data_IF_876868612889
#
_entry.id   IF_876868612889
#
_cell.length_a   1.000
_cell.length_b   1.000
_cell.length_c   1.000
_cell.angle_alpha   90.00
_cell.angle_beta   90.00
_cell.angle_gamma   90.00
#
_symmetry.space_group_name_H-M   'P 1'
#
loop_
_entity.id
_entity.type
_entity.pdbx_description
1 polymer ?
#
# COMPACT_ATOMS: atom_id res chain seq x y z
N UNK A 1 -59.76 -20.64 -30.23
CA UNK A 1 -58.97 -19.75 -29.26
C UNK A 1 -58.64 -18.50 -30.34
N UNK A 2 -58.50 -17.48 -29.31
CA UNK A 2 -58.55 -16.16 -29.07
C UNK A 2 -56.67 -16.14 -29.24
N UNK A 3 -56.26 -15.51 -30.49
CA UNK A 3 -55.03 -15.20 -30.36
C UNK A 3 -54.21 -13.69 -29.34
N UNK A 4 -55.18 -13.06 -28.83
CA UNK A 4 -55.11 -11.77 -27.77
C UNK A 4 -54.66 -12.45 -26.22
N UNK A 5 -54.30 -13.52 -25.77
CA UNK A 5 -53.65 -13.78 -25.00
C UNK A 5 -52.11 -14.35 -24.64
N UNK A 6 -51.54 -14.60 -25.90
CA UNK A 6 -50.08 -14.65 -26.26
C UNK A 6 -49.52 -13.16 -26.18
N UNK A 7 -50.13 -12.39 -26.76
CA UNK A 7 -49.76 -11.10 -26.52
C UNK A 7 -48.65 -10.12 -25.37
N UNK A 8 -49.44 -10.35 -24.24
CA UNK A 8 -49.64 -9.92 -22.90
C UNK A 8 -48.35 -10.73 -22.06
N UNK A 9 -48.13 -12.08 -22.23
CA UNK A 9 -47.18 -12.63 -21.10
C UNK A 9 -45.80 -12.27 -21.67
N UNK A 10 -45.83 -12.01 -23.13
CA UNK A 10 -44.63 -11.43 -24.08
C UNK A 10 -43.76 -10.15 -23.27
N UNK A 11 -44.98 -9.40 -23.01
CA UNK A 11 -44.82 -7.96 -22.19
C UNK A 11 -44.03 -7.80 -20.77
N UNK A 12 -44.74 -8.96 -19.88
CA UNK A 12 -44.44 -8.74 -18.65
C UNK A 12 -43.06 -9.44 -18.27
N UNK A 13 -42.70 -10.60 -19.49
CA UNK A 13 -41.45 -10.72 -19.39
C UNK A 13 -40.48 -10.01 -19.62
N UNK A 14 -40.49 -9.17 -20.60
CA UNK A 14 -39.27 -8.24 -21.07
C UNK A 14 -39.28 -7.33 -20.32
N UNK A 15 -40.26 -7.04 -18.99
CA UNK A 15 -39.63 -5.78 -18.16
C UNK A 15 -39.39 -6.10 -17.06
N UNK A 16 -39.41 -7.21 -16.70
CA UNK A 16 -38.50 -8.18 -15.39
C UNK A 16 -36.66 -8.48 -16.37
N UNK A 17 -36.99 -8.56 -17.22
CA UNK A 17 -35.63 -8.64 -17.66
C UNK A 17 -34.87 -7.35 -17.94
N UNK A 18 -35.49 -6.26 -18.15
CA UNK A 18 -34.90 -4.77 -18.22
C UNK A 18 -34.62 -4.47 -16.97
N UNK A 19 -35.43 -5.07 -15.79
CA UNK A 19 -34.98 -4.55 -14.62
C UNK A 19 -33.93 -5.17 -14.27
N UNK A 20 -33.67 -6.78 -14.29
CA UNK A 20 -32.71 -7.33 -14.00
C UNK A 20 -31.21 -7.17 -14.26
N UNK A 21 -31.43 -6.45 -16.05
CA UNK A 21 -30.32 -5.53 -16.41
C UNK A 21 -29.70 -4.47 -15.90
N UNK A 22 -30.37 -3.49 -14.99
CA UNK A 22 -30.49 -2.30 -14.52
C UNK A 22 -29.55 -2.18 -13.09
N UNK A 23 -29.63 -4.01 -13.05
CA UNK A 23 -29.41 -3.85 -11.24
C UNK A 23 -27.53 -4.31 -11.37
N UNK A 24 -26.82 -4.38 -12.23
CA UNK A 24 -25.56 -5.22 -12.67
C UNK A 24 -24.63 -4.18 -12.60
N UNK A 25 -24.70 -2.73 -12.85
CA UNK A 25 -23.79 -2.09 -12.65
C UNK A 25 -22.79 -1.84 -11.45
N UNK A 26 -22.59 -2.95 -10.59
CA UNK A 26 -21.60 -2.62 -9.87
C UNK A 26 -20.37 -1.75 -10.56
N UNK A 27 -20.44 -0.80 -10.29
CA UNK A 27 -19.50 0.49 -10.56
C UNK A 27 -17.99 -0.69 -9.87
N UNK A 28 -17.20 -1.18 -10.44
CA UNK A 28 -15.66 -1.62 -9.91
C UNK A 28 -15.10 -0.98 -9.90
N UNK A 29 -14.78 0.07 -8.52
CA UNK A 29 -14.02 1.00 -8.01
C UNK A 29 -12.43 0.53 -8.17
N UNK A 30 -12.03 1.23 -9.67
CA UNK A 30 -10.75 0.98 -9.35
C UNK A 30 -9.86 1.82 -9.07
N UNK A 31 -9.77 1.49 -7.93
CA UNK A 31 -8.50 2.25 -6.90
C UNK A 31 -7.29 2.00 -7.81
N UNK A 32 -6.49 3.40 -8.34
CA UNK A 32 -5.51 2.83 -9.05
C UNK A 32 -4.30 2.32 -7.88
N UNK A 33 -3.60 0.93 -8.69
CA UNK A 33 -2.81 -0.14 -8.40
C UNK A 33 -1.83 0.17 -9.05
N UNK A 34 -0.82 0.15 -8.01
CA UNK A 34 1.03 -0.04 -8.87
C UNK A 34 0.48 -2.05 -9.18
N UNK A 35 1.59 -1.75 -10.26
CA UNK A 35 1.68 -2.96 -10.99
C UNK A 35 3.63 -3.46 -10.64
N UNK A 36 3.84 -4.59 -9.66
CA UNK A 36 5.07 -5.34 -8.81
C UNK A 36 5.47 -6.75 -10.47
N UNK A 37 6.44 -6.45 -10.64
CA UNK A 37 6.74 -7.80 -11.52
C UNK A 37 7.98 -8.16 -10.60
N UNK A 38 7.66 -9.53 -10.34
CA UNK A 38 9.12 -10.42 -9.40
C UNK A 38 9.89 -11.30 -10.75
N UNK A 39 10.53 -11.50 -10.92
CA UNK A 39 11.56 -12.72 -11.57
C UNK A 39 12.29 -13.55 -10.89
N UNK A 40 11.60 -14.87 -10.72
CA UNK A 40 11.59 -15.66 -9.56
C UNK A 40 12.42 -17.04 -10.64
N UNK A 41 13.91 -17.18 -9.95
CA UNK A 41 14.63 -17.81 -10.92
C UNK A 41 14.93 -19.56 -10.31
N UNK A 42 15.04 -20.45 -10.81
CA UNK A 42 15.04 -21.96 -10.81
C UNK A 42 15.90 -21.92 -9.11
N UNK A 43 15.58 -22.01 -7.94
CA UNK A 43 16.11 -22.41 -6.75
C UNK A 43 15.69 -20.98 -5.66
N UNK A 44 16.05 -20.65 -4.86
CA UNK A 44 15.96 -20.06 -3.86
C UNK A 44 15.43 -18.70 -4.05
N UNK A 45 14.85 -17.84 -4.10
CA UNK A 45 14.59 -16.40 -4.26
C UNK A 45 14.25 -15.41 -3.26
N UNK A 46 14.76 -14.64 -2.85
CA UNK A 46 14.05 -13.87 -1.42
C UNK A 46 13.61 -12.54 -1.92
N UNK A 47 12.43 -12.55 -2.16
CA UNK A 47 11.44 -11.53 -2.57
C UNK A 47 10.62 -10.34 -1.78
N UNK A 48 10.56 -9.37 -2.05
CA UNK A 48 9.85 -8.32 -1.23
C UNK A 48 8.75 -7.75 -2.09
N UNK A 49 7.07 -7.99 -1.06
CA UNK A 49 5.98 -7.25 -1.64
C UNK A 49 5.70 -6.45 -1.30
N UNK A 50 5.67 -5.14 -2.23
CA UNK A 50 5.39 -3.53 -2.26
C UNK A 50 4.21 -3.52 -2.41
N UNK A 51 2.94 -4.32 -2.46
CA UNK A 51 1.94 -4.15 -2.82
C UNK A 51 0.52 -5.17 -2.26
N UNK A 52 -0.59 -4.95 -2.07
CA UNK A 52 -1.40 -5.76 -1.60
C UNK A 52 -2.27 -6.36 -2.54
N UNK A 53 -2.21 -7.26 -3.13
CA UNK A 53 -3.20 -7.91 -4.42
C UNK A 53 -4.43 -7.58 -3.36
N UNK A 54 -5.75 -7.66 -4.36
CA UNK A 54 -6.99 -7.68 -3.61
C UNK A 54 -7.39 -9.16 -3.53
N UNK A 55 -6.48 -9.98 -3.90
CA UNK A 55 -6.71 -11.23 -3.29
C UNK A 55 -5.20 -11.54 -2.47
N UNK A 56 -5.21 -11.93 -1.49
CA UNK A 56 -3.89 -12.35 -0.46
C UNK A 56 -3.89 -13.68 -0.12
N UNK A 57 -4.52 -14.33 -0.87
CA UNK A 57 -4.10 -15.64 -0.47
C UNK A 57 -3.02 -16.06 -1.02
N UNK A 58 -1.84 -17.08 -0.36
CA UNK A 58 -0.47 -17.29 -0.91
C UNK A 58 -0.70 -18.02 -2.34
N UNK A 59 -1.49 -19.25 -1.99
CA UNK A 59 -1.77 -20.08 -3.18
C UNK A 59 -2.31 -19.48 -4.58
N UNK A 60 -2.93 -18.09 -4.58
CA UNK A 60 -3.08 -17.65 -5.62
C UNK A 60 -2.24 -16.71 -5.97
N UNK A 61 -1.63 -16.15 -5.54
CA UNK A 61 -0.27 -14.90 -5.46
C UNK A 61 0.99 -16.26 -5.92
N UNK A 62 1.27 -17.06 -5.91
CA UNK A 62 2.62 -17.77 -5.84
C UNK A 62 1.85 -19.11 -6.58
N UNK A 63 0.59 -18.78 -7.63
CA UNK A 63 -0.06 -20.20 -8.43
C UNK A 63 0.84 -20.88 -9.52
N UNK A 64 1.97 -20.09 -9.92
CA UNK A 64 2.81 -20.69 -10.75
C UNK A 64 3.54 -22.66 -10.16
N UNK A 65 2.91 -23.51 -11.40
CA UNK A 65 3.04 -25.22 -11.05
C UNK A 65 4.65 -25.21 -10.37
N UNK A 66 5.32 -24.26 -11.06
CA UNK A 66 6.93 -24.50 -10.87
C UNK A 66 7.40 -24.39 -9.51
N UNK A 67 6.57 -23.23 -8.41
CA UNK A 67 6.88 -22.94 -6.90
C UNK A 67 6.47 -23.83 -6.41
N UNK A 68 7.75 -24.57 -5.79
CA UNK A 68 7.38 -25.45 -4.73
C UNK A 68 7.10 -25.11 -3.55
N UNK A 69 7.19 -24.03 -2.86
CA UNK A 69 7.32 -23.74 -1.73
C UNK A 69 7.61 -22.04 -1.19
N UNK A 70 6.25 -21.53 -0.92
CA UNK A 70 6.91 -20.13 0.03
C UNK A 70 7.22 -20.11 1.28
N UNK A 71 8.15 -19.35 1.87
CA UNK A 71 8.11 -18.91 3.33
C UNK A 71 8.12 -17.75 3.98
N UNK A 72 8.18 -17.77 5.06
CA UNK A 72 7.75 -16.34 6.07
C UNK A 72 8.65 -16.36 7.46
N UNK A 73 9.71 -15.74 7.78
CA UNK A 73 9.92 -15.92 9.01
C UNK A 73 8.80 -15.68 9.75
N UNK A 74 8.78 -16.38 11.15
CA UNK A 74 8.02 -15.55 12.15
C UNK A 74 8.28 -15.75 13.58
N UNK A 75 9.72 -16.00 13.81
CA UNK A 75 10.50 -15.44 15.01
C UNK A 75 11.61 -15.00 14.54
N UNK A 76 12.24 -14.70 15.60
CA UNK A 76 13.64 -13.65 15.99
C UNK A 76 14.87 -14.58 15.79
N UNK A 77 15.38 -14.11 14.64
CA UNK A 77 16.74 -14.59 14.13
C UNK A 77 17.78 -14.11 14.52
N UNK A 78 18.66 -15.07 15.47
CA UNK A 78 19.55 -14.29 16.01
C UNK A 78 21.04 -14.31 14.94
N UNK A 79 22.35 -14.11 15.54
CA UNK A 79 23.24 -14.08 15.19
C UNK A 79 23.77 -16.02 15.27
N UNK A 80 23.39 -17.03 16.34
CA UNK A 80 23.30 -17.95 16.19
C UNK A 80 23.08 -18.96 15.84
N UNK A 81 21.23 -18.16 15.66
CA UNK A 81 20.48 -19.06 14.78
C UNK A 81 20.07 -19.01 13.03
N UNK A 82 21.00 -18.02 12.86
CA UNK A 82 21.21 -17.39 11.50
C UNK A 82 21.91 -18.97 10.79
N UNK A 83 20.94 -19.59 9.46
CA UNK A 83 21.78 -20.29 8.92
C UNK A 83 22.04 -19.74 7.40
N UNK A 84 23.51 -19.76 7.08
CA UNK A 84 23.70 -19.26 5.83
C UNK A 84 23.07 -20.31 4.45
N UNK A 85 23.36 -20.99 4.18
CA UNK A 85 22.75 -22.10 3.54
C UNK A 85 21.49 -22.19 3.52
N UNK A 86 20.42 -21.28 2.62
CA UNK A 86 19.01 -21.65 2.72
C UNK A 86 18.49 -23.09 2.64
N UNK A 87 19.16 -24.11 1.87
CA UNK A 87 19.06 -25.17 1.44
C UNK A 87 19.14 -26.33 3.19
N UNK A 88 19.84 -25.80 3.87
CA UNK A 88 20.09 -26.73 4.87
C UNK A 88 19.10 -26.06 6.63
N UNK A 89 18.03 -25.42 5.82
CA UNK A 89 17.19 -25.15 7.00
C UNK A 89 16.32 -26.36 6.67
N UNK A 90 15.44 -26.95 7.82
CA UNK A 90 14.75 -28.12 7.79
C UNK A 90 13.14 -27.74 7.47
N UNK A 91 12.35 -28.06 6.41
CA UNK A 91 11.03 -27.71 6.13
C UNK A 91 10.09 -27.83 7.34
N UNK A 92 10.27 -28.43 8.12
CA UNK A 92 9.87 -28.79 10.27
C UNK A 92 10.31 -27.44 10.94
N UNK A 93 11.27 -26.59 10.56
CA UNK A 93 12.17 -25.81 11.88
C UNK A 93 11.06 -25.16 12.35
N UNK A 94 11.00 -25.08 13.46
CA UNK A 94 10.00 -23.62 14.61
C UNK A 94 10.31 -22.53 13.70
N UNK A 95 9.55 -21.55 13.70
CA UNK A 95 9.73 -20.21 13.71
C UNK A 95 9.68 -19.76 11.55
N UNK A 96 9.08 -20.47 10.77
CA UNK A 96 8.50 -20.29 9.54
C UNK A 96 7.15 -20.74 9.51
N UNK A 97 6.08 -19.57 8.47
CA UNK A 97 5.20 -19.71 8.45
C UNK A 97 5.24 -20.58 6.85
N UNK A 98 5.08 -21.30 6.22
CA UNK A 98 5.05 -22.02 5.01
C UNK A 98 4.12 -22.43 4.39
N UNK A 99 4.02 -22.19 2.92
CA UNK A 99 2.94 -22.82 2.23
C UNK A 99 3.96 -23.36 1.36
N UNK A 100 2.89 -24.70 0.60
CA UNK A 100 3.28 -25.71 -0.09
C UNK A 100 1.99 -26.38 -1.28
N UNK A 101 1.97 -25.78 -2.65
CA UNK A 101 1.05 -26.35 -3.05
C UNK A 101 0.50 -27.38 -2.86
N UNK A 102 -0.85 -27.29 -2.89
CA UNK A 102 -1.86 -28.75 -2.18
C UNK A 102 -1.99 -29.77 -3.01
N UNK A 103 -1.45 -29.91 -4.14
CA UNK A 103 -1.03 -30.86 -4.73
C UNK A 103 0.27 -31.95 -4.45
N UNK A 104 1.07 -31.17 -3.19
CA UNK A 104 1.83 -31.79 -2.32
C UNK A 104 1.51 -32.59 -1.16
N UNK A 105 2.25 -33.81 -0.79
CA UNK A 105 1.99 -34.44 0.53
C UNK A 105 2.44 -33.08 1.62
N UNK A 106 3.44 -32.38 1.69
CA UNK A 106 4.06 -31.44 2.58
C UNK A 106 2.68 -30.62 2.78
N UNK A 107 2.23 -29.97 2.11
CA UNK A 107 0.94 -29.08 2.02
C UNK A 107 -0.09 -29.31 2.99
N UNK A 108 0.28 -30.32 4.01
CA UNK A 108 -0.74 -30.71 5.53
C UNK A 108 -0.24 -30.11 6.72
N UNK A 109 0.95 -29.42 6.32
CA UNK A 109 1.55 -28.68 7.04
C UNK A 109 1.33 -27.26 6.46
N UNK A 110 1.23 -26.71 6.00
CA UNK A 110 0.89 -25.29 5.87
C UNK A 110 0.01 -24.40 6.65
N UNK A 111 0.73 -23.33 6.68
CA UNK A 111 0.54 -22.48 8.19
C UNK A 111 0.85 -20.99 7.61
N UNK A 112 0.94 -20.87 6.46
CA UNK A 112 1.14 -19.46 5.45
C UNK A 112 0.05 -19.53 4.83
N UNK A 113 -0.92 -18.71 4.94
CA UNK A 113 -2.30 -18.72 3.96
C UNK A 113 -2.82 -17.46 2.88
N UNK A 114 -1.26 -16.72 3.35
CA UNK A 114 -1.70 -15.20 3.00
C UNK A 114 -0.62 -14.49 3.23
N UNK A 115 -0.51 -13.50 2.24
CA UNK A 115 0.92 -12.28 1.70
C UNK A 115 -0.08 -11.39 2.27
N UNK A 116 1.50 -10.39 2.78
CA UNK A 116 1.19 -8.89 3.01
C UNK A 116 1.82 -8.25 2.44
N UNK A 117 1.72 -7.20 2.40
CA UNK A 117 2.70 -5.58 1.48
C UNK A 117 3.41 -5.33 2.85
N UNK A 118 4.83 -4.77 2.30
CA UNK A 118 5.68 -4.72 3.09
C UNK A 118 6.12 -6.11 3.58
N UNK A 119 6.25 -7.19 3.42
CA UNK A 119 6.58 -8.34 4.28
C UNK A 119 7.47 -9.30 3.14
N UNK A 120 8.13 -9.78 3.64
CA UNK A 120 9.66 -10.57 2.87
C UNK A 120 9.46 -11.78 2.72
N UNK A 121 9.66 -12.62 1.53
CA UNK A 121 9.38 -14.32 1.66
C UNK A 121 9.95 -14.38 0.98
N UNK A 122 10.65 -15.84 1.27
CA UNK A 122 11.58 -17.09 0.37
C UNK A 122 10.81 -18.07 -0.57
N UNK A 123 10.92 -17.96 -1.51
CA UNK A 123 10.35 -18.11 -2.89
C UNK A 123 11.11 -19.60 -3.22
N UNK A 124 11.00 -21.01 -2.95
CA UNK A 124 11.40 -21.86 -3.91
C UNK A 124 11.13 -22.08 -5.19
N UNK A 125 11.73 -22.20 -6.59
CA UNK A 125 11.28 -22.68 -8.04
C UNK A 125 11.84 -24.39 -8.49
N UNK A 126 11.17 -24.81 -8.66
CA UNK A 126 11.28 -26.40 -8.80
C UNK A 126 11.54 -26.99 -10.22
N UNK A 127 11.31 -25.66 -11.01
CA UNK A 127 11.51 -25.56 -12.45
C UNK A 127 12.49 -25.18 -12.97
N UNK A 128 12.95 -25.46 -14.05
CA UNK A 128 14.92 -24.84 -14.50
C UNK A 128 14.23 -23.39 -15.54
N UNK A 129 13.48 -22.94 -15.22
CA UNK A 129 13.38 -21.74 -16.30
C UNK A 129 12.57 -20.80 -15.02
N UNK A 130 12.83 -19.51 -15.60
CA UNK A 130 12.84 -18.32 -14.59
C UNK A 130 11.38 -18.23 -14.68
N UNK A 131 10.17 -17.81 -13.21
CA UNK A 131 8.75 -17.39 -13.19
C UNK A 131 8.68 -16.08 -13.23
N UNK A 132 7.83 -15.37 -13.85
CA UNK A 132 7.70 -14.26 -13.88
C UNK A 132 6.23 -13.68 -13.58
N UNK A 133 6.20 -13.65 -12.13
CA UNK A 133 5.25 -13.74 -11.23
C UNK A 133 4.75 -11.72 -11.56
N UNK A 134 3.52 -11.40 -11.98
CA UNK A 134 2.76 -10.22 -11.92
C UNK A 134 1.95 -9.98 -11.07
N UNK A 135 2.29 -8.78 -9.76
CA UNK A 135 1.60 -8.46 -8.96
C UNK A 135 0.90 -7.14 -9.17
N UNK A 136 -0.12 -6.89 -9.10
CA UNK A 136 -1.34 -5.76 -9.41
C UNK A 136 -2.26 -5.24 -7.95
N UNK A 137 -1.69 -4.15 -6.77
CA UNK A 137 -2.75 -4.30 -5.80
C UNK A 137 -2.37 -2.57 -5.44
N UNK A 138 -2.55 -2.36 -4.50
CA UNK A 138 -2.33 -1.23 -3.39
C UNK A 138 -1.59 -1.09 -2.93
N UNK A 139 -0.78 -0.18 -2.89
CA UNK A 139 0.90 0.06 -2.08
C UNK A 139 0.32 0.22 -1.04
N UNK A 140 1.21 0.24 0.57
CA UNK A 140 1.68 0.72 1.92
C UNK A 140 2.57 1.09 2.51
N UNK A 141 2.18 2.13 2.97
CA UNK A 141 3.39 3.07 3.98
C UNK A 141 3.69 2.56 5.37
N UNK A 142 3.11 2.05 5.52
CA UNK A 142 3.14 1.12 7.04
C UNK A 142 4.48 -0.13 7.22
N UNK A 143 4.70 1.53 8.38
CA UNK A 143 6.07 1.24 9.02
C UNK A 143 6.31 -0.55 9.59
N UNK A 144 7.56 -1.00 9.52
CA UNK A 144 7.62 -2.56 10.17
C UNK A 144 9.16 -2.11 11.09
N UNK A 145 8.69 -2.16 12.51
CA UNK A 145 9.90 -2.47 13.76
C UNK A 145 10.97 -4.01 12.92
N UNK A 146 12.16 -3.44 13.06
CA UNK A 146 13.00 -4.29 12.63
C UNK A 146 13.05 -5.20 14.15
N UNK A 147 13.52 -6.45 14.47
CA UNK A 147 13.80 -6.75 15.48
C UNK A 147 15.34 -6.87 16.17
N UNK A 148 14.96 -6.35 17.44
CA UNK A 148 16.00 -5.54 18.56
C UNK A 148 17.19 -6.81 18.38
N UNK A 149 18.83 -6.66 18.13
CA UNK A 149 19.58 -7.50 18.39
C UNK A 149 19.48 -8.71 17.72
N UNK A 150 18.77 -8.61 16.67
CA UNK A 150 18.46 -9.62 15.35
C UNK A 150 18.37 -9.77 13.80
N UNK A 151 18.35 -10.76 12.92
CA UNK A 151 17.94 -10.53 12.01
C UNK A 151 16.53 -10.29 11.59
N UNK A 152 16.20 -9.29 10.91
CA UNK A 152 15.28 -9.26 10.12
C UNK A 152 14.95 -9.32 8.60
N UNK A 153 14.46 -10.34 8.20
CA UNK A 153 14.22 -10.67 6.35
C UNK A 153 13.44 -9.37 5.87
N UNK A 154 14.29 -8.52 5.43
CA UNK A 154 13.02 -7.46 4.42
C UNK A 154 13.93 -6.60 3.60
N UNK A 155 12.80 -6.05 2.63
CA UNK A 155 13.18 -5.20 1.06
C UNK A 155 12.71 -4.14 1.45
N UNK A 156 13.26 -3.32 0.76
CA UNK A 156 13.12 -1.55 0.70
C UNK A 156 12.30 -1.06 -0.99
N UNK A 157 11.39 -0.72 -1.13
CA UNK A 157 11.36 0.21 -1.91
C UNK A 157 11.78 1.42 -2.67
N UNK A 158 12.90 0.91 -3.83
CA UNK A 158 14.12 1.76 -4.78
C UNK A 158 13.60 2.12 -5.61
N UNK A 159 13.83 3.12 -6.27
CA UNK A 159 13.67 3.65 -7.53
C UNK A 159 14.84 2.70 -8.75
N UNK A 160 14.17 1.86 -9.57
CA UNK A 160 14.60 0.73 -9.82
C UNK A 160 15.66 1.48 -11.49
N UNK A 161 15.99 2.68 -11.59
CA UNK A 161 16.32 3.23 -12.72
C UNK A 161 17.21 3.83 -12.13
N UNK A 162 17.32 4.04 -10.57
CA UNK A 162 18.60 5.17 -9.64
C UNK A 162 18.72 4.47 -8.36
N UNK A 163 18.88 3.04 -7.95
CA UNK A 163 18.88 2.38 -6.53
C UNK A 163 20.01 2.54 -5.89
N UNK A 164 19.87 3.57 -4.84
CA UNK A 164 21.14 3.94 -3.75
C UNK A 164 21.78 3.01 -3.55
N UNK A 165 22.59 3.04 -3.08
CA UNK A 165 23.94 2.04 -2.10
C UNK A 165 23.53 1.56 -1.13
N UNK A 166 23.80 0.36 -0.36
CA UNK A 166 23.37 -0.18 1.13
C UNK A 166 23.99 1.15 2.61
N UNK A 167 25.05 1.68 1.58
CA UNK A 167 25.76 2.59 2.10
C UNK A 167 24.98 4.03 2.68
N UNK A 168 24.45 4.38 1.00
CA UNK A 168 23.71 5.78 1.07
C UNK A 168 22.37 5.67 1.68
N UNK A 169 21.92 4.20 1.65
CA UNK A 169 20.67 4.31 2.17
C UNK A 169 20.54 3.82 3.95
N UNK A 170 21.35 3.61 4.13
CA UNK A 170 21.35 3.34 5.91
C UNK A 170 22.33 4.30 6.69
N UNK A 171 22.93 5.02 5.95
CA UNK A 171 23.66 5.96 6.25
C UNK A 171 23.30 6.63 7.31
N UNK A 172 21.94 7.27 7.20
CA UNK A 172 21.46 7.93 8.78
C UNK A 172 20.42 6.95 9.70
N UNK A 173 21.47 5.62 9.50
CA UNK A 173 20.43 4.85 11.10
C UNK A 173 21.42 4.28 11.54
N UNK A 174 21.72 4.49 12.88
CA UNK A 174 22.95 4.48 13.74
C UNK A 174 23.02 2.51 14.15
N UNK A 175 21.63 2.27 14.35
CA UNK A 175 20.88 0.83 14.04
C UNK A 175 22.18 -0.11 13.03
N UNK A 176 22.11 0.30 11.97
CA UNK A 176 22.49 -0.34 10.69
C UNK A 176 23.80 -0.17 10.02
N UNK A 177 24.24 1.32 10.80
CA UNK A 177 25.28 1.83 10.09
C UNK A 177 26.08 2.32 10.83
N UNK A 178 27.33 2.38 11.46
CA UNK A 178 28.48 3.30 12.37
C UNK A 178 29.42 4.24 11.45
N UNK A 179 28.23 5.45 11.35
CA UNK A 179 29.49 6.54 10.84
C UNK A 179 30.56 6.61 11.45
N UNK A 180 30.79 6.45 12.40
CA UNK A 180 32.39 6.50 13.07
C UNK A 180 33.72 5.48 12.41
N UNK A 181 33.11 3.90 12.28
CA UNK A 181 33.81 3.39 11.07
C UNK A 181 33.30 3.05 9.63
N UNK A 182 32.72 3.34 9.44
CA UNK A 182 32.13 3.35 7.95
C UNK A 182 31.78 2.10 7.34
N UNK A 183 31.33 1.32 8.70
CA UNK A 183 30.73 0.33 8.54
C UNK A 183 29.25 0.19 8.57
N UNK A 184 28.91 -0.91 7.66
CA UNK A 184 27.40 -1.36 7.61
C UNK A 184 27.29 -2.47 8.80
N UNK A 185 26.18 -2.51 9.65
CA UNK A 185 26.03 -3.62 10.37
C UNK A 185 25.91 -5.13 9.98
N UNK A 186 26.04 -6.16 9.85
CA UNK A 186 25.81 -7.46 8.69
C UNK A 186 24.14 -7.38 7.88
N UNK A 187 24.20 -7.39 6.66
CA UNK A 187 23.33 -7.44 5.62
C UNK A 187 23.57 -8.68 5.06
N UNK A 188 22.58 -9.28 4.63
CA UNK A 188 23.18 -10.36 4.06
C UNK A 188 21.98 -10.67 2.52
N UNK A 189 22.68 -10.65 1.35
CA UNK A 189 21.64 -10.90 0.26
C UNK A 189 21.82 -12.67 -0.25
N UNK A 190 20.82 -12.86 -0.40
CA UNK A 190 20.49 -14.71 -1.20
C UNK A 190 21.10 -14.38 -2.18
N UNK A 191 22.01 -15.46 -2.88
CA UNK A 191 22.46 -16.11 -4.18
C UNK A 191 21.58 -16.88 -4.57
N UNK A 192 20.90 -17.18 -5.62
CA UNK A 192 20.15 -18.11 -6.11
C UNK A 192 20.63 -19.38 -6.33
N UNK A 193 21.89 -18.63 -6.96
CA UNK A 193 22.93 -20.14 -7.61
C UNK A 193 23.38 -20.87 -6.92
N UNK A 194 23.66 -20.40 -5.70
CA UNK A 194 24.11 -21.15 -4.73
C UNK A 194 23.51 -21.50 -3.56
N UNK A 195 21.84 -20.75 -3.38
CA UNK A 195 21.46 -20.74 -2.06
C UNK A 195 21.96 -20.03 -0.64
N UNK A 196 23.24 -19.61 -1.13
CA UNK A 196 24.03 -19.08 -0.05
C UNK A 196 23.77 -17.42 0.19
N UNK A 197 23.42 -17.25 1.46
CA UNK A 197 23.24 -15.79 2.10
C UNK A 197 24.64 -15.43 2.17
N UNK A 198 25.03 -14.22 1.25
CA UNK A 198 26.65 -13.76 0.91
C UNK A 198 26.30 -12.50 1.80
N UNK A 199 27.49 -11.82 2.40
CA UNK A 199 27.26 -10.40 2.85
C UNK A 199 27.58 -9.52 1.78
N UNK A 200 26.63 -8.36 1.91
CA UNK A 200 26.88 -7.24 0.92
C UNK A 200 27.49 -6.05 1.29
N UNK A 201 28.64 -5.81 0.38
CA UNK A 201 29.43 -4.50 0.42
C UNK A 201 28.69 -3.09 0.33
N UNK A 202 29.26 -2.29 1.14
CA UNK A 202 28.76 -1.04 1.44
C UNK A 202 28.16 -0.19 0.16
N UNK A 203 29.24 -0.20 -1.09
CA UNK A 203 28.80 -0.22 -2.18
C UNK A 203 27.98 -0.50 -3.33
N UNK A 204 27.90 -1.87 -2.54
CA UNK A 204 26.30 -2.49 -3.34
C UNK A 204 25.29 -1.85 -3.60
N UNK A 205 24.37 -2.22 -4.63
CA UNK A 205 22.90 -1.34 -4.97
C UNK A 205 22.07 -2.50 -4.09
N UNK A 206 21.07 -1.81 -3.54
CA UNK A 206 19.65 -2.30 -3.46
C UNK A 206 18.84 -2.54 -4.31
N UNK A 207 18.67 -3.48 -4.52
CA UNK A 207 17.50 -3.70 -5.55
C UNK A 207 16.08 -3.71 -5.60
N UNK A 208 15.43 -3.61 -6.25
CA UNK A 208 13.63 -3.00 -5.71
C UNK A 208 13.43 -5.03 -5.78
N UNK A 209 12.53 -5.10 -5.12
CA UNK A 209 11.69 -6.59 -5.15
C UNK A 209 12.58 -7.51 -4.35
N UNK A 210 13.48 -7.23 -4.01
CA UNK A 210 14.43 -8.42 -3.31
C UNK A 210 14.26 -8.27 -1.81
N UNK A 211 14.68 -8.51 -1.24
CA UNK A 211 14.78 -8.58 0.41
C UNK A 211 16.07 -9.50 0.76
N UNK A 212 16.47 -8.87 2.01
CA UNK A 212 17.79 -9.12 2.51
C UNK A 212 17.77 -9.64 4.04
N UNK A 213 18.66 -10.36 4.92
CA UNK A 213 18.73 -10.47 6.23
C UNK A 213 19.35 -9.01 6.25
N UNK A 214 18.60 -8.33 7.34
CA UNK A 214 19.02 -6.99 7.89
C UNK A 214 20.07 -7.03 9.27
N UNK A 215 20.62 -7.14 10.00
CA UNK A 215 20.73 -7.35 11.48
C UNK A 215 20.90 -5.60 11.95
N UNK A 216 20.06 -5.42 13.00
CA UNK A 216 19.93 -4.43 14.07
C UNK A 216 20.31 -4.35 14.95
N UNK A 217 21.31 -2.98 15.61
CA UNK A 217 22.12 -3.10 16.89
C UNK A 217 20.97 -2.11 17.83
N UNK A 218 20.41 -2.59 18.47
CA UNK A 218 19.14 -1.94 18.81
C UNK A 218 18.24 -2.14 18.50
N UNK A 219 17.15 -1.33 18.66
CA UNK A 219 15.57 -1.07 17.98
C UNK A 219 15.58 -0.28 17.09
N UNK A 220 14.74 -0.35 16.35
CA UNK A 220 15.13 0.81 14.56
C UNK A 220 13.87 0.13 14.17
N UNK A 221 13.00 1.57 13.37
CA UNK A 221 11.84 1.75 13.08
C UNK A 221 12.44 2.07 11.54
N UNK A 222 13.47 2.29 11.13
CA UNK A 222 14.25 2.90 10.05
C UNK A 222 13.31 2.38 8.58
N UNK A 223 13.36 3.30 8.09
CA UNK A 223 12.46 2.55 6.91
C UNK A 223 12.93 3.55 5.45
N UNK A 224 14.08 4.04 5.10
CA UNK A 224 15.19 4.95 4.47
C UNK A 224 15.20 5.92 5.00
N UNK A 225 16.34 6.58 4.20
CA UNK A 225 16.71 8.17 4.51
C UNK A 225 15.45 9.49 4.72
N UNK A 226 13.96 9.15 3.77
CA UNK A 226 12.85 9.41 3.73
C UNK A 226 11.60 8.75 4.48
N UNK A 227 11.35 8.65 5.81
CA UNK A 227 9.72 7.94 5.79
C UNK A 227 8.55 8.77 5.43
N UNK A 228 7.68 8.62 5.35
CA UNK A 228 6.42 8.79 4.90
C UNK A 228 5.00 7.94 5.95
N UNK A 229 4.70 9.02 6.55
CA UNK A 229 3.78 8.64 7.14
C UNK A 229 1.77 8.91 7.43
N UNK A 230 1.12 8.41 7.11
CA UNK A 230 -0.16 9.38 7.07
C UNK A 230 -0.60 9.30 8.49
N UNK A 231 -1.58 10.17 8.55
CA UNK A 231 -1.93 10.61 10.11
C UNK A 231 -2.80 9.46 10.20
N UNK A 232 -3.19 8.63 9.70
CA UNK A 232 -4.24 7.73 10.04
C UNK A 232 -3.87 6.05 9.25
N UNK A 233 -3.69 5.08 9.64
CA UNK A 233 -3.31 4.15 9.04
C UNK A 233 -2.07 3.99 7.53
N UNK A 234 -2.07 3.93 6.80
CA UNK A 234 -1.41 3.67 5.75
C UNK A 234 -1.51 4.38 4.51
N UNK A 235 -2.64 4.90 4.22
CA UNK A 235 -2.83 5.58 3.50
C UNK A 235 -3.65 6.90 3.52
N UNK A 236 -3.89 7.67 2.25
CA UNK A 236 -4.76 8.76 2.59
C UNK A 236 -6.08 8.72 1.97
N UNK A 237 -6.95 7.93 3.08
CA UNK A 237 -8.54 7.39 2.59
C UNK A 237 -9.23 8.67 3.35
N UNK A 238 -9.68 9.36 2.61
CA UNK A 238 -10.62 10.64 2.39
C UNK A 238 -11.73 9.91 2.77
N UNK A 239 -12.34 8.91 2.57
CA UNK A 239 -13.79 8.30 2.53
C UNK A 239 -14.75 9.14 1.88
N UNK A 240 -15.76 9.02 2.24
CA UNK A 240 -17.21 9.24 2.49
C UNK A 240 -17.15 11.56 2.73
N UNK A 241 -16.50 11.53 4.07
CA UNK A 241 -16.66 12.71 4.50
C UNK A 241 -15.74 13.42 5.37
N UNK A 242 -14.27 12.74 5.07
CA UNK A 242 -13.24 13.64 5.33
C UNK A 242 -12.06 14.69 4.07
N UNK A 243 -12.43 15.57 4.62
CA UNK A 243 -12.28 16.60 3.35
C UNK A 243 -10.52 17.04 3.38
N UNK A 244 -10.06 16.83 4.45
CA UNK A 244 -8.77 16.94 4.22
C UNK A 244 -7.73 15.89 5.38
N UNK A 245 -6.62 15.36 4.93
CA UNK A 245 -5.75 14.28 5.20
C UNK A 245 -4.17 14.84 5.37
N UNK A 246 -3.10 14.14 6.55
CA UNK A 246 -2.00 14.99 6.57
C UNK A 246 -1.31 13.77 6.44
N UNK A 247 0.13 14.00 5.65
CA UNK A 247 0.94 13.01 5.02
C UNK A 247 2.03 13.56 6.20
N UNK A 248 3.06 12.93 6.87
CA UNK A 248 3.77 13.42 7.92
C UNK A 248 5.58 12.39 6.98
N UNK A 249 6.38 13.85 6.58
CA UNK A 249 7.62 13.51 6.16
C UNK A 249 8.72 13.90 6.87
N UNK A 250 9.19 12.74 7.10
CA UNK A 250 10.55 12.71 8.21
C UNK A 250 11.85 12.78 7.38
N UNK A 251 12.56 13.35 7.04
CA UNK A 251 14.53 13.23 7.01
C UNK A 251 14.85 12.87 7.77
N UNK A 252 15.77 11.89 7.64
CA UNK A 252 16.33 11.15 8.74
C UNK A 252 18.01 11.40 8.40
N UNK A 253 18.17 12.17 7.48
CA UNK A 253 19.50 12.31 7.03
C UNK A 253 20.12 13.43 7.82
N UNK A 254 21.43 14.23 7.96
CA UNK A 254 21.81 15.23 8.50
C UNK A 254 22.22 16.67 7.58
N UNK A 255 20.99 16.03 6.60
CA UNK A 255 21.84 17.40 5.45
C UNK A 255 20.04 17.45 4.40
N UNK A 256 19.76 18.75 4.15
CA UNK A 256 18.83 19.06 3.60
C UNK A 256 18.04 17.83 2.40
N UNK A 257 17.26 17.56 1.94
CA UNK A 257 16.64 16.82 1.48
C UNK A 257 15.47 17.39 0.82
N UNK A 258 15.65 17.19 -1.15
CA UNK A 258 14.51 17.76 -2.11
C UNK A 258 13.17 16.65 -1.98
N UNK A 259 12.03 16.56 -1.24
CA UNK A 259 11.29 15.18 -2.02
C UNK A 259 10.09 15.64 -2.60
N UNK A 260 10.20 15.11 -3.54
CA UNK A 260 9.25 15.14 -4.96
C UNK A 260 8.39 14.28 -4.46
N UNK A 261 7.11 14.73 -4.36
CA UNK A 261 5.90 13.97 -4.59
C UNK A 261 5.06 14.32 -5.93
N UNK A 262 4.78 12.95 -6.15
CA UNK A 262 4.24 12.80 -8.01
C UNK A 262 2.78 12.38 -7.80
N UNK A 263 2.21 12.23 -8.80
CA UNK A 263 0.69 11.57 -9.31
C UNK A 263 1.21 10.51 -9.95
N UNK A 264 1.48 9.06 -9.44
CA UNK A 264 1.70 8.10 -10.35
C UNK A 264 0.48 7.69 -11.21
N UNK A 265 0.70 7.24 -12.43
CA UNK A 265 0.45 7.13 -13.76
C UNK A 265 -0.99 8.31 -14.04
N UNK A 266 -0.79 9.31 -13.52
CA UNK A 266 -1.94 10.16 -13.22
C UNK A 266 -1.18 11.99 -13.27
N UNK A 267 -1.79 12.86 -14.12
CA UNK A 267 -0.95 13.90 -14.01
C UNK A 267 -1.73 14.86 -13.34
N UNK A 268 -3.37 15.05 -13.33
CA UNK A 268 -4.24 15.91 -12.68
C UNK A 268 -4.80 14.70 -12.07
N UNK A 269 -4.53 15.13 -10.43
CA UNK A 269 -5.64 14.59 -9.28
C UNK A 269 -6.55 15.05 -8.49
N UNK A 270 -8.17 15.01 -7.91
CA UNK A 270 -9.08 15.54 -7.52
C UNK A 270 -8.60 16.03 -6.04
N UNK A 271 -7.24 16.73 -6.04
CA UNK A 271 -6.40 16.98 -4.91
C UNK A 271 -5.81 18.26 -4.66
N UNK A 272 -5.79 19.02 -3.95
CA UNK A 272 -4.91 20.51 -3.59
C UNK A 272 -4.40 20.18 -2.03
N UNK A 273 -3.14 20.67 -2.19
CA UNK A 273 -2.40 20.79 -0.85
C UNK A 273 -2.49 22.20 -0.30
N UNK A 274 -2.01 21.88 1.38
CA UNK A 274 -2.14 23.46 1.64
C UNK A 274 -0.58 24.18 2.16
N UNK A 275 -0.35 24.80 0.98
CA UNK A 275 0.91 25.65 1.54
C UNK A 275 1.21 27.19 0.99
N UNK A 276 2.40 27.68 1.09
CA UNK A 276 2.79 29.12 0.58
C UNK A 276 2.36 29.36 -0.52
N UNK A 277 1.70 30.03 -1.77
CA UNK A 277 1.95 30.20 -2.95
C UNK A 277 3.23 31.34 -3.27
N UNK A 278 3.66 31.17 -4.35
CA UNK A 278 4.96 31.86 -4.63
C UNK A 278 4.49 32.95 -4.79
N UNK A 279 3.60 33.33 -5.06
CA UNK A 279 3.56 34.68 -5.02
C UNK A 279 2.19 35.57 -3.62
N UNK A 280 2.35 34.42 -2.58
CA UNK A 280 1.12 34.99 -1.75
C UNK A 280 2.56 34.42 -0.15
N UNK A 281 2.09 35.40 1.02
CA UNK A 281 2.57 35.32 2.43
C UNK A 281 1.61 34.83 3.21
N UNK A 282 0.24 33.87 2.89
CA UNK A 282 -0.79 33.54 3.43
C UNK A 282 -0.40 32.10 2.72
N UNK A 283 -0.31 30.77 3.43
CA UNK A 283 -0.96 29.39 3.21
C UNK A 283 -1.94 29.65 2.61
N UNK A 284 -2.47 28.87 1.29
CA UNK A 284 -3.92 28.19 0.93
C UNK A 284 -3.94 27.10 0.24
N UNK A 285 -4.91 26.99 -0.17
CA UNK A 285 -5.11 25.63 -0.89
C UNK A 285 -4.51 25.56 -2.40
N UNK A 286 -4.00 25.01 -2.98
CA UNK A 286 -3.26 25.28 -4.19
C UNK A 286 -3.84 23.55 -4.92
N UNK A 287 -3.95 23.66 -6.36
CA UNK A 287 -4.72 22.40 -7.08
C UNK A 287 -3.11 21.82 -6.86
N UNK A 288 -3.61 20.31 -6.45
CA UNK A 288 -1.97 19.28 -7.30
C UNK A 288 -2.36 19.28 -8.63
N UNK A 289 -0.90 19.43 -9.61
CA UNK A 289 -1.34 19.71 -10.76
C UNK A 289 0.10 18.62 -11.32
N UNK A 290 -0.13 17.60 -10.49
CA UNK A 290 1.42 16.43 -10.86
C UNK A 290 2.15 16.11 -10.33
N UNK A 291 3.05 17.41 -9.89
CA UNK A 291 3.90 16.98 -8.48
C UNK A 291 4.47 18.51 -7.46
N UNK A 292 4.76 18.18 -6.78
CA UNK A 292 5.25 19.57 -5.83
C UNK A 292 6.39 18.87 -5.10
N UNK A 293 7.63 19.45 -5.08
CA UNK A 293 8.96 19.66 -4.73
C UNK A 293 8.99 20.01 -3.36
N UNK A 294 9.41 19.90 -2.51
CA UNK A 294 9.68 20.38 -0.77
C UNK A 294 11.05 20.35 -0.41
N UNK A 295 11.76 21.08 0.20
CA UNK A 295 13.07 20.88 0.76
C UNK A 295 12.62 20.81 2.53
N UNK A 296 12.75 19.47 2.52
CA UNK A 296 12.77 19.45 3.98
C UNK A 296 14.44 19.29 4.87
N UNK A 297 14.80 20.21 5.71
CA UNK A 297 15.88 20.51 6.62
C UNK A 297 16.63 18.72 6.98
N UNK A 298 17.56 18.71 7.21
CA UNK A 298 18.51 17.32 8.03
C UNK A 298 17.53 17.29 9.38
N UNK A 299 17.27 16.30 9.54
CA UNK A 299 16.51 15.54 10.85
C UNK A 299 15.07 16.16 11.07
N UNK A 300 14.72 17.18 10.13
CA UNK A 300 13.55 17.62 10.64
C UNK A 300 12.47 16.54 9.47
N UNK A 301 10.72 17.04 10.54
CA UNK A 301 9.55 16.53 10.26
C UNK A 301 9.08 17.82 9.41
N UNK A 302 8.12 17.68 8.54
CA UNK A 302 7.29 18.30 7.36
C UNK A 302 6.09 17.64 7.29
N UNK A 303 5.15 18.74 7.54
CA UNK A 303 3.75 17.83 7.52
C UNK A 303 3.21 18.77 6.95
N UNK A 304 2.33 17.86 5.74
CA UNK A 304 1.88 18.65 4.48
C UNK A 304 -0.08 18.15 4.71
N UNK A 305 -0.63 19.08 4.55
CA UNK A 305 -2.44 19.26 4.40
C UNK A 305 -2.60 18.56 2.79
N UNK A 306 -3.23 17.46 2.60
CA UNK A 306 -4.01 17.47 1.75
C UNK A 306 -5.30 17.34 1.46
N UNK A 307 -6.43 17.69 0.58
CA UNK A 307 -7.78 17.77 0.60
C UNK A 307 -8.23 17.70 -0.96
N UNK A 308 -9.29 16.89 -0.39
CA UNK A 308 -10.04 16.30 -1.71
C UNK A 308 -10.66 17.28 -2.01
N UNK A 309 -11.06 17.39 -3.51
CA UNK A 309 -11.29 18.12 -4.48
C UNK A 309 -13.01 17.22 -5.64
N UNK A 310 -13.71 16.72 -3.93
CA UNK A 310 -14.92 16.53 -4.49
C UNK A 310 -15.91 16.12 -5.67
N UNK A 311 -16.52 17.33 -6.20
CA UNK A 311 -16.20 18.02 -7.46
C UNK A 311 -15.98 18.00 -8.55
N UNK A 312 -14.44 17.80 -8.54
CA UNK A 312 -13.70 17.48 -9.79
C UNK A 312 -13.91 15.78 -9.75
N UNK A 313 -14.10 14.74 -9.05
CA UNK A 313 -14.05 13.79 -9.00
C UNK A 313 -14.94 13.08 -9.97
N UNK A 314 -14.40 12.25 -11.11
CA UNK A 314 -15.06 11.85 -12.28
C UNK A 314 -16.02 10.51 -11.86
N UNK A 315 -15.84 9.79 -10.95
CA UNK A 315 -16.35 9.20 -10.25
C UNK A 315 -17.13 8.83 -8.35
N UNK A 316 -17.81 8.56 -8.45
CA UNK A 316 -17.81 8.12 -6.88
C UNK A 316 -17.10 7.68 -6.10
N UNK A 317 -16.39 7.04 -6.95
CA UNK A 317 -15.24 6.35 -5.67
C UNK A 317 -13.79 6.67 -6.49
N UNK A 318 -12.80 7.16 -6.04
CA UNK A 318 -12.06 7.72 -6.30
C UNK A 318 -10.71 6.72 -5.87
N UNK A 319 -9.78 6.52 -6.75
CA UNK A 319 -8.34 5.87 -6.54
C UNK A 319 -7.26 6.37 -6.88
N UNK A 320 -5.73 6.84 -6.31
CA UNK A 320 -5.19 7.18 -6.91
C UNK A 320 -3.60 6.89 -5.87
N UNK A 321 -2.67 6.78 -6.43
CA UNK A 321 -1.29 6.61 -6.07
C UNK A 321 -0.13 8.07 -5.88
N UNK A 322 0.30 8.28 -4.83
CA UNK A 322 1.25 9.27 -4.74
C UNK A 322 2.38 8.42 -4.29
N UNK A 323 3.45 8.90 -5.39
CA UNK A 323 4.82 8.75 -5.45
C UNK A 323 5.77 9.88 -4.61
N UNK A 324 6.19 9.85 -3.50
CA UNK A 324 7.46 10.39 -2.58
C UNK A 324 8.34 9.54 -2.99
N UNK A 325 9.80 10.70 -3.37
CA UNK A 325 10.62 10.34 -3.75
C UNK A 325 11.52 11.51 -3.01
N UNK A 326 12.94 11.08 -2.59
CA UNK A 326 14.42 11.77 -1.83
C UNK A 326 14.92 12.40 -3.36
N UNK A 327 14.94 11.85 -4.18
CA UNK A 327 15.98 11.70 -5.60
C UNK A 327 17.50 11.03 -5.22
N UNK A 328 17.35 10.49 -4.41
CA UNK A 328 18.43 9.68 -4.24
C UNK A 328 18.54 8.48 -4.24
N UNK A 329 17.35 7.53 -4.71
CA UNK A 329 16.88 6.38 -5.29
C UNK A 329 16.18 5.59 -3.63
N UNK A 330 15.74 6.69 -3.03
CA UNK A 330 14.25 6.17 -2.35
C UNK A 330 12.84 6.17 -2.59
N UNK A 331 12.13 5.52 -2.72
CA UNK A 331 10.42 5.76 -3.37
C UNK A 331 9.46 5.48 -2.16
N UNK A 332 8.59 5.88 -2.26
CA UNK A 332 7.43 5.27 -1.33
C UNK A 332 5.83 5.81 -2.11
N UNK A 333 5.13 4.90 -2.20
CA UNK A 333 3.79 4.84 -2.64
C UNK A 333 2.56 5.09 -1.62
N UNK A 334 1.78 6.21 -2.27
CA UNK A 334 0.96 6.29 -0.60
C UNK A 334 -0.57 6.10 -1.52
N UNK A 335 -1.34 5.54 -1.36
CA UNK A 335 -2.49 5.09 -1.43
C UNK A 335 -3.25 6.41 -1.17
N UNK A 336 -4.36 7.12 -2.24
CA UNK A 336 -5.13 7.94 -1.82
C UNK A 336 -6.59 7.29 -2.41
N UNK A 337 -7.72 7.32 -1.24
CA UNK A 337 -8.84 7.07 -1.48
C UNK A 337 -9.84 8.22 -1.38
N UNK A 338 -11.06 8.03 -2.02
CA UNK A 338 -11.73 9.23 -1.36
C UNK A 338 -13.41 8.57 -2.19
N UNK A 339 -14.58 8.96 -1.53
CA UNK A 339 -15.64 8.35 -1.83
C UNK A 339 -16.51 10.06 -2.04
N UNK A 340 -17.46 10.11 -2.75
CA UNK A 340 -18.48 11.12 -2.94
C UNK A 340 -19.65 10.44 -1.51
N UNK A 341 -20.06 11.38 -1.02
CA UNK A 341 -21.21 11.25 -0.12
C UNK A 341 -22.57 10.98 -0.92
N UNK A 342 -23.36 10.03 -0.21
CA UNK A 342 -24.53 9.16 -0.77
C UNK A 342 -25.42 10.62 -0.92
N UNK A 343 -26.32 10.75 -2.18
CA UNK A 343 -27.04 11.69 -2.13
C UNK A 343 -27.76 11.68 -0.65
N UNK A 344 -28.24 13.03 0.10
CA UNK A 344 -28.89 12.84 0.94
C UNK A 344 -30.85 12.37 0.33
N UNK A 345 -31.12 11.32 0.53
CA UNK A 345 -32.41 11.41 -0.25
C UNK A 345 -33.31 11.96 1.09
N UNK A 346 -33.38 13.60 0.90
CA UNK A 346 -34.54 14.38 1.75
C UNK A 346 -35.92 13.26 1.72
N UNK A 347 -35.78 13.05 2.78
CA UNK A 347 -37.52 12.50 3.22
C UNK A 347 -38.57 13.69 2.83
N UNK A 348 -38.63 13.41 1.21
CA UNK A 348 -39.99 14.12 0.44
C UNK A 348 -40.96 14.12 1.15
N UNK A 349 -41.79 14.76 1.97
CA UNK A 349 -43.18 14.99 2.14
C UNK A 349 -43.60 13.96 3.24
N UNK A 350 -43.24 15.28 4.49
CA UNK A 350 -44.48 14.72 5.38
C UNK A 350 -45.42 16.27 4.45
N UNK A 351 -46.37 15.78 3.66
CA UNK A 351 -47.29 16.63 3.21
C UNK A 351 -47.73 17.86 4.19
N UNK A 352 -47.27 18.92 4.54
CA UNK A 352 -47.63 19.68 5.56
C UNK A 352 -49.53 19.68 4.85
N UNK A 353 -50.36 19.03 5.98
CA UNK A 353 -51.36 18.90 6.08
C UNK A 353 -51.97 20.67 6.42
N UNK A 354 -52.58 20.95 5.58
CA UNK A 354 -53.54 22.45 5.22
C UNK A 354 -54.01 22.50 6.69
N UNK A 355 -54.07 23.22 7.34
CA UNK A 355 -54.81 23.63 8.57
C UNK A 355 -55.19 24.75 7.90
N UNK A 356 -56.57 24.09 7.93
CA UNK A 356 -58.08 25.02 7.46
C UNK A 356 -57.96 25.82 8.69
N UNK A 357 -58.16 27.16 8.99
CA UNK A 357 -58.36 27.43 10.47
C UNK A 357 -60.14 27.31 10.59
N UNK A 358 -60.37 27.02 11.85
CA UNK A 358 -61.50 26.63 12.58
C UNK A 358 -62.05 28.34 12.79
N UNK A 359 -62.80 29.22 12.09
CA UNK A 359 -63.25 30.07 12.54
C UNK A 359 -64.12 29.45 13.69
N UNK A 360 -64.26 30.32 14.90
CA UNK A 360 -64.76 30.16 15.89
C UNK A 360 -64.34 31.33 17.30
N UNK A 361 -65.70 32.07 16.56
CA UNK A 361 -65.72 33.16 17.44
C UNK A 361 -65.91 33.00 19.31
N UNK A 362 -65.70 33.42 19.92
CA UNK A 362 -65.91 33.70 21.32
C UNK A 362 -65.10 34.45 22.37
N UNK A 363 -65.78 36.00 22.47
CA UNK A 363 -65.81 37.16 23.35
C UNK A 363 -65.37 36.54 24.91
N UNK A 364 -64.28 37.47 25.01
CA UNK A 364 -65.02 38.04 26.86
C UNK A 364 -64.23 37.69 27.98
N UNK A 365 -63.67 38.96 28.30
CA UNK A 365 -63.45 40.05 29.50
C UNK A 365 -61.98 39.85 30.47
N UNK A 366 -61.46 40.48 30.91
CA UNK A 366 -60.22 41.13 31.39
C UNK A 366 -60.67 40.62 32.99
N UNK A 367 -59.64 40.46 33.67
CA UNK A 367 -59.15 40.86 34.99
C UNK A 367 -58.17 40.33 35.94
N UNK A 368 -57.17 40.27 36.32
CA UNK A 368 -55.91 41.99 37.00
C UNK A 368 -54.57 41.51 37.01
#
# INVERSE_FOLDING_TARGET
MNPCNTLFIFLRRTRWLAFCLLLGSVCAVTAQNITQTLTLNPGWNSVFLEVSPPNPAVGLVFSDPSISSVWEPVVRVTTVSFIQNQNEVPFNRGGWAVYVPTNRPESINNNLFSVRPNHAYLVNVSGTQPVQLTLTGQPSVRQLAFEPDAFTLRGFPVDPASPPTFQQFFASSPAHYNAGSGALQRIYRLKNTSSQWEAVSPGDHLNRNEAYWVYTSGSSSFDGPVSVTPSVGDSLNFGATADEKELTLMNSTAHPLAITISGFGAANLPLAYYAVPTNSLLRSWIPFSGNYTLNVPGGATQRLRFGIQRGQMTNDNFGAVLSVSDGAGSVRYVSVLAQRPAPVVGKSGLARGTHQPLDGGGTGIPVE
#
